data_IF_242597390177
#
_entry.id   IF_242597390177
#
_cell.length_a   1.000
_cell.length_b   1.000
_cell.length_c   1.000
_cell.angle_alpha   90.00
_cell.angle_beta   90.00
_cell.angle_gamma   90.00
#
_symmetry.space_group_name_H-M   'P 1'
#
loop_
_entity.id
_entity.type
_entity.pdbx_description
1 polymer ?
#
# COMPACT_ATOMS: atom_id res chain seq x y z
N UNK A 1 -64.68 -14.62 36.52
CA UNK A 1 -63.82 -15.39 35.60
C UNK A 1 -62.87 -14.56 34.98
N UNK A 2 -62.35 -13.93 35.53
CA UNK A 2 -61.41 -12.62 34.46
C UNK A 2 -59.82 -13.31 34.43
N UNK A 3 -59.79 -13.82 32.80
CA UNK A 3 -58.35 -13.70 32.32
C UNK A 3 -57.54 -12.45 31.79
N UNK A 4 -56.65 -12.70 33.15
CA UNK A 4 -55.47 -11.42 33.03
C UNK A 4 -54.88 -12.24 32.07
N UNK A 5 -54.44 -11.63 30.85
CA UNK A 5 -53.37 -11.86 29.87
C UNK A 5 -52.34 -10.63 30.48
N UNK A 6 -51.37 -11.55 31.03
CA UNK A 6 -49.95 -11.13 30.91
C UNK A 6 -49.09 -11.06 29.58
N UNK A 7 -48.63 -9.72 29.67
CA UNK A 7 -48.38 -9.23 28.13
C UNK A 7 -46.47 -8.92 27.97
N UNK A 8 -46.05 -10.22 28.42
CA UNK A 8 -44.23 -10.19 28.29
C UNK A 8 -43.04 -9.46 27.58
N UNK A 9 -43.11 -8.58 27.85
CA UNK A 9 -42.47 -7.80 26.40
C UNK A 9 -40.83 -8.09 26.90
N UNK A 10 -40.54 -8.84 25.67
CA UNK A 10 -39.40 -9.31 25.87
C UNK A 10 -38.41 -7.97 24.96
N UNK A 11 -37.67 -7.25 25.71
CA UNK A 11 -36.35 -6.25 25.44
C UNK A 11 -35.45 -7.08 24.57
N UNK A 12 -35.80 -7.45 23.40
CA UNK A 12 -34.18 -7.31 22.97
C UNK A 12 -33.33 -6.37 22.80
N UNK A 13 -32.45 -6.57 23.82
CA UNK A 13 -31.04 -5.61 23.94
C UNK A 13 -30.29 -6.37 22.44
N UNK A 14 -29.60 -5.63 21.18
CA UNK A 14 -29.01 -5.43 20.47
C UNK A 14 -27.85 -4.55 20.60
N UNK A 15 -26.77 -5.49 21.30
CA UNK A 15 -25.46 -5.37 21.25
C UNK A 15 -24.92 -4.66 20.19
N UNK A 16 -24.78 -3.17 19.70
CA UNK A 16 -23.97 -3.15 18.79
C UNK A 16 -22.71 -3.39 19.01
N UNK A 17 -22.04 -4.30 18.71
CA UNK A 17 -20.80 -4.96 18.40
C UNK A 17 -20.02 -4.08 17.08
N UNK A 18 -19.86 -2.67 17.74
CA UNK A 18 -18.78 -2.23 17.03
C UNK A 18 -17.39 -2.33 16.71
N UNK A 19 -17.72 -2.97 14.86
CA UNK A 19 -16.34 -3.35 14.21
C UNK A 19 -15.38 -2.21 14.52
N UNK A 20 -14.56 -2.09 15.16
CA UNK A 20 -13.21 -1.08 15.26
C UNK A 20 -12.47 -1.78 14.26
N UNK A 21 -12.93 -0.83 12.88
CA UNK A 21 -11.82 -1.10 11.94
C UNK A 21 -10.55 -0.74 12.29
N UNK A 22 -9.96 -1.46 12.25
CA UNK A 22 -8.30 -1.78 12.87
C UNK A 22 -7.26 -0.42 11.23
N UNK A 23 -7.44 0.67 11.64
CA UNK A 23 -6.51 1.22 10.70
C UNK A 23 -5.20 0.71 10.53
N UNK A 24 -5.07 -0.02 10.03
CA UNK A 24 -3.33 -0.25 9.90
C UNK A 24 -2.59 0.63 9.22
N UNK A 25 -2.09 1.79 10.23
CA UNK A 25 -0.95 2.39 9.58
C UNK A 25 0.62 1.62 9.13
N UNK A 26 0.73 2.36 8.02
CA UNK A 26 2.04 1.83 7.71
C UNK A 26 2.93 2.13 8.15
N UNK A 27 3.66 1.03 8.49
CA UNK A 27 4.46 0.57 9.40
C UNK A 27 6.07 1.52 9.05
N UNK A 28 6.15 2.78 9.62
CA UNK A 28 7.32 3.66 9.42
C UNK A 28 8.37 2.95 9.50
N UNK A 29 10.02 3.54 9.27
CA UNK A 29 11.19 3.21 9.66
C UNK A 29 12.06 4.52 10.30
N UNK A 30 12.63 4.47 11.60
CA UNK A 30 13.55 4.94 11.98
C UNK A 30 14.88 4.54 12.20
N UNK A 31 15.99 5.24 12.50
CA UNK A 31 17.17 5.31 12.94
C UNK A 31 17.25 5.31 14.57
N UNK A 32 17.85 4.08 15.07
CA UNK A 32 17.62 4.43 16.83
C UNK A 32 19.23 4.88 16.93
N UNK A 33 19.66 4.79 18.14
CA UNK A 33 20.96 5.65 18.68
C UNK A 33 22.28 4.90 18.51
N UNK A 34 22.31 3.62 17.76
CA UNK A 34 23.78 3.01 17.38
C UNK A 34 23.14 3.01 15.99
N UNK A 35 23.02 4.10 14.72
CA UNK A 35 22.62 3.91 13.78
C UNK A 35 22.00 2.82 13.05
N UNK A 36 20.97 1.83 13.43
CA UNK A 36 20.21 0.88 13.15
C UNK A 36 19.02 1.04 12.83
N UNK A 37 18.33 0.56 11.42
CA UNK A 37 17.28 1.10 10.76
C UNK A 37 16.53 -0.07 11.59
N UNK A 38 15.13 0.80 12.21
CA UNK A 38 14.50 -0.31 13.10
C UNK A 38 12.78 0.12 12.63
N UNK A 39 12.00 -1.07 12.65
CA UNK A 39 10.48 -0.21 12.56
C UNK A 39 9.66 -0.04 13.59
N UNK A 40 9.18 1.50 13.18
CA UNK A 40 8.57 1.66 14.30
C UNK A 40 7.49 0.97 15.29
N UNK A 41 6.61 -0.02 14.86
CA UNK A 41 5.93 -0.82 15.51
C UNK A 41 6.42 -1.83 16.03
N UNK A 42 7.18 -2.68 15.62
CA UNK A 42 8.05 -3.55 16.16
C UNK A 42 9.54 -3.19 16.88
N UNK A 43 9.89 -2.40 16.52
CA UNK A 43 11.18 -2.11 17.19
C UNK A 43 12.49 -3.02 16.67
N UNK A 44 12.33 -3.98 15.53
CA UNK A 44 13.11 -4.93 15.26
C UNK A 44 13.63 -4.33 13.72
N UNK A 45 14.83 -4.83 13.99
CA UNK A 45 15.90 -4.36 12.49
C UNK A 45 14.91 -4.38 11.37
N UNK A 46 15.18 -3.05 10.67
CA UNK A 46 14.60 -3.47 9.46
C UNK A 46 15.82 -4.15 8.27
N UNK A 47 15.45 -4.96 7.46
CA UNK A 47 16.28 -5.46 6.64
C UNK A 47 15.69 -5.79 5.50
N UNK A 48 16.17 -5.01 4.17
CA UNK A 48 15.85 -5.07 3.01
C UNK A 48 16.46 -5.97 1.82
N UNK A 49 15.30 -6.88 0.88
CA UNK A 49 16.50 -7.58 0.38
C UNK A 49 15.16 -7.11 -0.98
N UNK A 50 15.97 -6.30 -2.37
CA UNK A 50 15.10 -5.85 -3.05
C UNK A 50 15.89 -5.88 -4.57
N UNK A 51 15.46 -5.33 -5.58
CA UNK A 51 15.69 -5.27 -6.84
C UNK A 51 15.40 -3.87 -7.09
N UNK A 52 16.43 -3.15 -8.21
CA UNK A 52 15.89 -2.14 -9.42
C UNK A 52 15.01 -2.58 -10.01
N UNK A 53 13.55 -2.00 -9.72
CA UNK A 53 12.03 -1.86 -10.71
C UNK A 53 11.68 -1.10 -11.72
N UNK A 54 11.97 -0.90 -13.02
CA UNK A 54 11.76 -0.11 -13.76
C UNK A 54 10.36 0.01 -14.35
N UNK A 55 9.49 -0.81 -14.34
CA UNK A 55 8.18 -1.09 -15.24
C UNK A 55 7.46 0.29 -15.14
N UNK A 56 7.53 1.02 -13.98
CA UNK A 56 6.92 2.45 -13.87
C UNK A 56 7.44 3.57 -14.85
N UNK A 57 8.51 3.36 -14.94
CA UNK A 57 9.73 4.37 -15.97
C UNK A 57 10.33 3.94 -16.83
N UNK A 58 10.84 4.83 -17.77
CA UNK A 58 12.05 4.18 -18.76
C UNK A 58 11.54 2.97 -19.63
N UNK A 59 12.40 2.22 -20.19
CA UNK A 59 12.33 2.00 -21.43
C UNK A 59 10.97 0.75 -21.22
N UNK A 60 10.83 0.44 -19.37
CA UNK A 60 9.80 -0.48 -19.13
C UNK A 60 8.12 -0.07 -19.82
N UNK A 61 8.15 1.32 -19.13
CA UNK A 61 7.19 1.55 -18.89
C UNK A 61 6.41 2.17 -20.47
N UNK A 62 7.66 2.43 -21.53
CA UNK A 62 7.71 2.45 -22.96
C UNK A 62 7.44 1.32 -23.47
N UNK A 63 7.96 -0.17 -23.60
CA UNK A 63 7.85 -0.73 -23.99
C UNK A 63 6.04 -1.16 -24.01
N UNK A 64 6.18 -1.67 -22.76
CA UNK A 64 4.46 -1.69 -22.05
C UNK A 64 3.37 -1.32 -22.72
N UNK A 65 3.81 -0.14 -23.06
CA UNK A 65 3.02 1.66 -23.58
C UNK A 65 2.93 0.91 -25.33
N UNK A 66 3.64 0.84 -25.70
CA UNK A 66 3.94 0.01 -27.47
C UNK A 66 2.88 -1.33 -27.37
N UNK A 67 3.31 -2.36 -26.71
CA UNK A 67 2.36 -3.58 -26.67
C UNK A 67 0.79 -3.31 -26.14
N UNK A 68 0.37 -2.17 -25.96
CA UNK A 68 -1.10 -2.00 -25.63
C UNK A 68 -1.36 -3.09 -24.10
N UNK A 69 -0.07 -3.29 -22.79
CA UNK A 69 -0.31 -3.54 -22.06
C UNK A 69 -0.54 -2.61 -20.49
N UNK A 70 -1.81 -3.16 -19.65
CA UNK A 70 -1.97 -2.52 -18.46
C UNK A 70 -0.65 -2.60 -17.92
N UNK A 71 -0.16 -0.99 -17.52
CA UNK A 71 1.05 -1.21 -16.88
C UNK A 71 0.94 -1.28 -15.17
N UNK A 72 -0.49 -0.81 -14.75
CA UNK A 72 -1.42 -0.86 -13.45
C UNK A 72 -1.01 -3.26 -12.86
N UNK A 73 -1.63 -3.16 -13.77
CA UNK A 73 -1.57 -4.75 -13.73
C UNK A 73 -0.68 -5.77 -14.31
N UNK A 74 0.52 -5.20 -14.69
CA UNK A 74 1.67 -5.74 -14.98
C UNK A 74 2.26 -5.49 -13.35
N UNK A 75 2.22 -4.01 -12.91
CA UNK A 75 3.57 -3.56 -11.89
C UNK A 75 2.86 -4.51 -10.72
N UNK A 76 1.35 -4.83 -10.49
CA UNK A 76 0.23 -5.75 -9.49
C UNK A 76 1.02 -7.34 -9.88
N UNK A 77 1.32 -7.45 -10.74
CA UNK A 77 1.66 -9.61 -11.26
C UNK A 77 3.23 -9.62 -10.39
N UNK A 78 3.70 -8.07 -11.04
CA UNK A 78 5.63 -8.60 -10.70
C UNK A 78 5.73 -8.24 -9.12
N UNK A 79 5.20 -6.96 -8.30
CA UNK A 79 4.82 -7.63 -6.95
C UNK A 79 4.78 -8.43 -6.41
N UNK A 80 3.46 -9.25 -7.32
CA UNK A 80 2.87 -10.49 -6.67
C UNK A 80 3.98 -11.84 -6.55
N UNK A 81 4.63 -11.79 -8.05
CA UNK A 81 5.38 -12.18 -7.64
C UNK A 81 6.60 -12.15 -7.08
N UNK A 82 7.27 -11.10 -7.25
CA UNK A 82 8.78 -11.20 -6.67
C UNK A 82 8.04 -11.19 -5.15
N UNK A 83 7.40 -9.95 -4.31
CA UNK A 83 7.01 -10.56 -2.71
C UNK A 83 6.79 -12.34 -2.27
N UNK A 84 6.47 -12.99 -3.21
CA UNK A 84 6.84 -14.63 -3.02
C UNK A 84 7.98 -15.31 -3.07
N UNK A 85 8.78 -14.49 -3.95
CA UNK A 85 10.33 -14.93 -3.94
C UNK A 85 11.08 -14.13 -2.64
N UNK A 86 10.46 -13.82 -1.46
CA UNK A 86 11.18 -13.10 -0.29
C UNK A 86 11.47 -11.24 -0.37
N UNK A 87 11.52 -11.00 -1.66
CA UNK A 87 11.83 -9.24 -1.59
C UNK A 87 11.08 -8.68 -1.05
N UNK A 88 10.89 -7.58 -0.33
CA UNK A 88 10.70 -6.63 0.70
C UNK A 88 10.88 -5.04 0.15
N UNK A 89 11.40 -4.81 -0.52
CA UNK A 89 11.98 -3.49 -1.17
C UNK A 89 12.11 -3.48 -2.73
N UNK A 90 11.84 -2.06 -2.80
CA UNK A 90 11.93 -2.45 -4.60
C UNK A 90 13.10 -0.47 -4.82
N UNK A 91 13.97 -0.11 -5.86
CA UNK A 91 14.70 0.20 -5.79
C UNK A 91 14.09 1.20 -7.03
N UNK A 92 13.57 2.16 -7.16
CA UNK A 92 12.64 2.62 -8.18
C UNK A 92 13.55 4.00 -8.48
N UNK A 93 14.09 4.03 -10.15
CA UNK A 93 15.07 5.05 -11.12
C UNK A 93 14.16 6.28 -11.33
N UNK A 94 13.67 7.50 -11.02
CA UNK A 94 13.12 8.58 -11.21
C UNK A 94 13.83 9.58 -12.12
N UNK A 95 13.24 9.78 -13.15
CA UNK A 95 13.96 11.15 -13.87
C UNK A 95 13.18 11.99 -13.58
N UNK A 96 13.55 13.33 -13.52
CA UNK A 96 13.15 14.42 -13.33
C UNK A 96 12.35 14.81 -14.55
N UNK A 97 12.96 14.83 -15.90
CA UNK A 97 12.03 14.89 -16.85
C UNK A 97 10.34 14.34 -16.95
N UNK A 98 10.63 13.18 -16.58
CA UNK A 98 9.47 12.63 -15.99
C UNK A 98 8.30 12.95 -15.18
N UNK A 99 8.62 13.57 -14.23
CA UNK A 99 7.56 13.48 -13.05
C UNK A 99 7.87 15.83 -12.71
N UNK A 100 8.37 16.48 -13.45
CA UNK A 100 8.40 17.88 -13.35
C UNK A 100 8.33 18.26 -14.57
N UNK A 101 7.58 19.67 -14.50
CA UNK A 101 8.04 20.34 -15.72
C UNK A 101 8.98 21.18 -16.08
N UNK A 102 9.25 21.81 -17.04
CA UNK A 102 10.22 22.90 -17.14
C UNK A 102 10.50 23.86 -16.33
N UNK A 103 10.00 24.28 -15.22
CA UNK A 103 10.12 24.79 -13.68
C UNK A 103 10.44 24.39 -12.65
N UNK A 104 9.81 23.12 -13.14
CA UNK A 104 10.70 22.07 -12.15
C UNK A 104 9.56 21.60 -10.76
N UNK A 105 8.17 22.14 -11.32
CA UNK A 105 7.37 21.50 -10.56
C UNK A 105 6.95 19.97 -10.88
N UNK A 106 6.78 19.85 -9.71
CA UNK A 106 6.03 18.19 -9.88
C UNK A 106 4.53 18.27 -10.27
N UNK A 107 4.59 17.34 -11.56
CA UNK A 107 3.84 17.45 -12.55
C UNK A 107 3.01 16.00 -12.47
N UNK A 108 1.24 16.23 -11.85
CA UNK A 108 0.70 15.01 -12.08
C UNK A 108 0.21 14.27 -13.39
N UNK A 109 0.90 13.45 -13.43
CA UNK A 109 0.51 12.15 -14.69
C UNK A 109 1.01 10.39 -14.64
N UNK A 110 1.07 9.75 -15.73
CA UNK A 110 0.77 8.55 -15.22
C UNK A 110 2.07 7.97 -14.93
N UNK A 111 3.01 7.71 -14.37
CA UNK A 111 4.05 7.97 -13.94
C UNK A 111 4.23 7.91 -12.34
N UNK A 112 3.13 9.36 -12.12
CA UNK A 112 3.10 9.26 -10.31
C UNK A 112 1.83 8.26 -10.36
N UNK A 113 1.19 8.16 -10.60
CA UNK A 113 -0.06 7.15 -10.71
C UNK A 113 0.12 5.81 -10.63
N UNK A 114 1.17 5.59 -11.23
CA UNK A 114 1.57 4.13 -11.55
C UNK A 114 2.67 3.90 -10.03
N UNK A 115 2.75 4.65 -9.54
CA UNK A 115 3.96 4.70 -8.08
C UNK A 115 3.03 4.53 -6.48
N UNK A 116 1.93 4.92 -6.63
CA UNK A 116 0.67 4.91 -5.48
C UNK A 116 -0.22 3.32 -5.64
#
# INVERSE_FOLDING_TARGET
>A
MKRQFILTCICLLFTFVGTQGKTTSIPTIYIDGNGVMRWSDTHREASFFGANYTTPFAHAYRALGYLGVDRKAAIDKDVYHLSRLGFNAYRIHLWDVELTDGEGNLSENDHLDLME
#
